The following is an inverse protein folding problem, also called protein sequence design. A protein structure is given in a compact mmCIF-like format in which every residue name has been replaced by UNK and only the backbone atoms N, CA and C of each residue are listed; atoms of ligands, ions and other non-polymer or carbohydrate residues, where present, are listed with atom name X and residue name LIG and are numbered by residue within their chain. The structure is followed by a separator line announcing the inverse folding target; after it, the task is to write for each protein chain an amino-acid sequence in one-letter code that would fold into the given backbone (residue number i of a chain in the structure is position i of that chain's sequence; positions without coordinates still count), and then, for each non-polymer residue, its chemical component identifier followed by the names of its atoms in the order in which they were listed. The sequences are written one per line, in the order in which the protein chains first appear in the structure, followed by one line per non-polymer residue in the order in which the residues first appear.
data_IF_615709554294
#
_entry.id   IF_615709554294
#
_cell.length_a   1.000
_cell.length_b   1.000
_cell.length_c   1.000
_cell.angle_alpha   90.00
_cell.angle_beta   90.00
_cell.angle_gamma   90.00
#
_symmetry.space_group_name_H-M   'P 1'
#
loop_
_entity.id
_entity.type
_entity.pdbx_description
1 polymer ?
#
# COMPACT_ATOMS: atom_id res chain seq x y z
N UNK A 1 17.47 11.19 21.06
CA UNK A 1 17.36 11.10 19.72
C UNK A 1 15.97 11.26 19.05
N UNK A 2 15.27 12.43 18.57
CA UNK A 2 13.77 12.39 17.91
C UNK A 2 13.63 11.90 16.08
N UNK A 3 13.08 10.55 16.22
CA UNK A 3 13.01 10.06 14.74
C UNK A 3 12.23 10.90 14.19
N UNK A 4 12.76 10.94 12.51
CA UNK A 4 11.82 11.75 11.75
C UNK A 4 10.89 10.99 11.04
N UNK A 5 11.19 9.44 10.66
CA UNK A 5 10.93 8.52 9.93
C UNK A 5 10.90 6.99 10.77
N UNK A 6 9.35 6.26 10.34
CA UNK A 6 9.33 4.86 10.95
C UNK A 6 8.72 4.01 10.03
N UNK A 7 9.46 3.08 10.17
CA UNK A 7 8.42 2.17 9.31
C UNK A 7 8.03 0.61 10.17
N UNK A 8 7.37 0.40 9.82
CA UNK A 8 6.43 -0.65 10.54
C UNK A 8 6.18 -1.91 9.20
N UNK A 9 7.33 -3.07 9.48
CA UNK A 9 7.32 -4.30 8.66
C UNK A 9 7.17 -5.46 9.32
N UNK A 10 5.77 -6.17 9.78
CA UNK A 10 4.60 -5.98 8.82
C UNK A 10 3.95 -5.52 9.75
N UNK A 11 2.47 -4.68 9.78
CA UNK A 11 1.51 -4.84 10.36
C UNK A 11 0.24 -5.99 10.73
N UNK A 12 0.37 -6.69 9.49
CA UNK A 12 -0.07 -8.11 9.44
C UNK A 12 0.25 -8.87 10.46
N UNK A 13 1.71 -9.31 10.35
CA UNK A 13 2.80 -9.94 11.42
C UNK A 13 2.03 -9.25 13.10
N UNK A 14 2.07 -8.02 13.53
CA UNK A 14 1.66 -7.34 14.67
C UNK A 14 0.19 -7.77 14.98
N UNK A 15 -0.80 -7.30 13.81
CA UNK A 15 -2.02 -7.99 14.33
C UNK A 15 -2.38 -9.54 14.49
N UNK A 16 -1.07 -10.31 14.45
CA UNK A 16 -1.32 -11.52 14.44
C UNK A 16 -1.03 -12.26 16.36
N UNK A 17 -0.16 -11.22 16.20
CA UNK A 17 0.51 -11.32 17.98
C UNK A 17 -0.43 -11.13 18.95
N UNK A 18 -1.13 -10.21 18.69
CA UNK A 18 -2.25 -9.33 19.54
C UNK A 18 -3.08 -10.50 20.09
N UNK A 19 -3.00 -11.75 19.83
CA UNK A 19 -4.19 -12.38 20.57
C UNK A 19 -5.69 -12.72 20.11
N UNK A 20 -5.74 -14.10 20.09
CA UNK A 20 -7.43 -14.14 19.78
C UNK A 20 -8.13 -13.32 21.30
N UNK A 21 -9.28 -12.59 20.13
CA UNK A 21 -10.02 -11.54 21.45
C UNK A 21 -9.48 -10.66 21.71
N UNK A 22 -8.87 -9.71 21.55
CA UNK A 22 -8.34 -8.22 21.32
C UNK A 22 -9.24 -7.72 20.14
N UNK A 23 -9.54 -6.55 20.69
CA UNK A 23 -10.28 -5.32 19.31
C UNK A 23 -8.33 -5.16 19.23
N UNK A 24 -8.04 -5.91 17.79
CA UNK A 24 -7.36 -5.24 16.87
C UNK A 24 -6.92 -4.03 16.02
N UNK A 25 -8.36 -3.81 16.20
CA UNK A 25 -8.99 -2.67 15.21
C UNK A 25 -8.44 -1.33 15.83
N UNK A 26 -9.10 -1.51 17.65
CA UNK A 26 -8.76 -0.32 18.64
C UNK A 26 -7.40 -0.15 18.43
N UNK A 27 -6.57 -1.23 18.71
CA UNK A 27 -4.87 -1.26 18.73
C UNK A 27 -4.63 -0.55 17.44
N UNK A 28 -4.80 -0.65 16.36
CA UNK A 28 -4.53 -0.40 15.34
C UNK A 28 -4.32 0.78 14.99
N UNK A 29 -5.94 1.47 15.18
CA UNK A 29 -6.32 2.78 15.16
C UNK A 29 -5.41 4.19 16.24
N UNK A 30 -5.49 3.02 17.07
CA UNK A 30 -4.56 4.17 18.59
C UNK A 30 -3.31 3.97 17.83
N UNK A 31 -2.34 3.02 17.54
CA UNK A 31 -1.11 3.41 17.33
C UNK A 31 -1.21 4.09 15.76
N UNK A 32 -1.67 4.27 14.89
CA UNK A 32 -1.51 5.29 13.62
C UNK A 32 -2.12 6.61 14.12
N UNK A 33 -3.00 6.51 15.27
CA UNK A 33 -2.94 7.78 15.59
C UNK A 33 -1.56 8.66 16.43
N UNK A 34 -1.38 7.68 17.37
CA UNK A 34 -0.35 8.09 18.25
C UNK A 34 1.19 8.63 17.16
N UNK A 35 1.24 7.79 16.09
CA UNK A 35 2.23 7.98 15.23
C UNK A 35 2.06 9.64 14.09
N UNK A 36 0.67 10.01 14.24
CA UNK A 36 0.04 11.08 13.63
C UNK A 36 0.84 12.35 14.06
N UNK A 37 0.32 11.88 15.20
CA UNK A 37 0.13 12.95 16.83
C UNK A 37 1.85 13.09 16.83
N UNK A 38 2.93 12.39 17.20
CA UNK A 38 4.07 12.13 16.99
C UNK A 38 4.63 12.96 15.73
N UNK A 39 4.41 13.62 14.75
CA UNK A 39 4.04 14.32 13.80
C UNK A 39 5.70 13.26 12.89
N UNK A 40 5.69 12.16 12.72
CA UNK A 40 6.38 11.19 11.74
C UNK A 40 6.38 10.85 10.89
N UNK A 41 7.17 10.73 9.46
CA UNK A 41 6.60 10.12 8.70
C UNK A 41 6.91 8.35 8.61
N UNK A 42 5.21 8.01 8.38
CA UNK A 42 5.90 6.52 9.31
C UNK A 42 5.16 5.76 7.44
N UNK A 43 6.18 4.84 7.35
CA UNK A 43 5.69 3.59 6.10
C UNK A 43 5.19 2.40 7.02
N UNK A 44 3.98 1.56 6.50
CA UNK A 44 3.41 0.43 7.25
C UNK A 44 3.49 -0.28 6.36
N UNK A 45 3.92 -2.12 5.79
CA UNK A 45 3.82 -2.80 5.28
C UNK A 45 2.90 -3.77 5.70
N UNK A 46 1.65 -3.92 4.68
CA UNK A 46 1.02 -5.24 5.11
C UNK A 46 0.74 -6.18 4.29
N UNK A 47 0.08 -6.67 4.23
CA UNK A 47 -0.72 -7.57 3.15
C UNK A 47 -1.78 -7.13 2.31
N UNK A 48 -2.03 -6.92 1.08
CA UNK A 48 -2.92 -7.10 0.02
C UNK A 48 -4.76 -7.68 1.16
N UNK A 49 -5.18 -6.61 1.76
CA UNK A 49 -6.26 -7.21 2.32
C UNK A 49 -7.41 -8.12 1.64
N UNK A 50 -8.31 -8.79 1.96
CA UNK A 50 -9.56 -8.94 0.84
C UNK A 50 -10.39 -8.19 0.62
N UNK A 51 -10.39 -7.41 -1.09
CA UNK A 51 -10.93 -6.47 -1.24
C UNK A 51 -12.82 -6.21 -0.78
N UNK A 52 -12.75 -6.89 -0.16
CA UNK A 52 -14.28 -6.91 0.71
C UNK A 52 -14.33 -6.58 1.88
N UNK A 53 -13.28 -6.31 2.64
CA UNK A 53 -13.09 -6.07 4.09
C UNK A 53 -12.10 -5.10 4.38
N UNK A 54 -12.73 -4.23 5.09
CA UNK A 54 -12.28 -2.63 4.97
C UNK A 54 -11.48 -2.57 6.37
N UNK A 55 -10.24 -2.39 6.16
CA UNK A 55 -9.01 -2.56 7.28
C UNK A 55 -9.17 -0.96 7.56
N UNK A 56 -8.48 -0.65 9.32
CA UNK A 56 -8.62 0.85 9.85
C UNK A 56 -6.92 0.96 9.20
N UNK A 57 -5.68 0.68 8.69
CA UNK A 57 -5.37 1.20 8.12
C UNK A 57 -5.00 1.69 6.86
N UNK A 58 -6.55 1.34 5.94
CA UNK A 58 -6.99 1.87 4.42
C UNK A 58 -7.56 2.86 4.36
N UNK A 59 -8.03 3.24 5.79
CA UNK A 59 -8.88 4.22 5.39
C UNK A 59 -8.53 5.82 6.18
N UNK A 60 -7.77 5.14 7.31
CA UNK A 60 -6.93 6.23 8.07
C UNK A 60 -5.46 7.23 7.51
N UNK A 61 -4.82 5.75 6.83
CA UNK A 61 -3.69 6.08 5.97
C UNK A 61 -3.86 7.35 4.83
N UNK A 62 -3.00 8.38 4.55
CA UNK A 62 -2.94 9.47 4.51
C UNK A 62 -2.48 8.90 2.83
N UNK A 63 -1.98 8.07 2.41
CA UNK A 63 -1.78 7.37 1.26
C UNK A 63 -1.66 5.72 1.28
N UNK A 64 -2.15 5.01 -0.03
CA UNK A 64 -1.83 3.89 -0.42
C UNK A 64 -1.14 3.78 -1.74
N UNK A 65 -0.25 3.05 -1.30
CA UNK A 65 0.40 2.36 -2.93
C UNK A 65 0.38 1.10 -2.50
N UNK A 66 -0.02 0.42 -3.79
CA UNK A 66 -0.11 -1.23 -4.09
C UNK A 66 1.08 -1.61 -5.14
N UNK A 67 1.77 -2.57 -4.49
CA UNK A 67 2.54 -3.42 -5.10
C UNK A 67 2.11 -4.64 -5.91
N UNK A 68 1.81 -4.77 -7.38
CA UNK A 68 1.22 -5.48 -8.46
C UNK A 68 2.02 -6.49 -8.61
N UNK A 69 2.06 -7.69 -8.28
CA UNK A 69 2.90 -8.89 -9.28
C UNK A 69 2.24 -9.78 -9.85
N UNK A 70 1.99 -9.59 -11.53
CA UNK A 70 0.86 -10.22 -12.55
C UNK A 70 1.56 -11.16 -13.52
N UNK A 71 1.18 -12.01 -13.77
CA UNK A 71 1.38 -12.87 -14.78
C UNK A 71 0.94 -12.63 -16.17
N UNK A 72 1.65 -12.14 -17.32
CA UNK A 72 1.19 -11.77 -18.33
C UNK A 72 2.00 -12.84 -19.72
N UNK A 73 1.03 -13.34 -20.28
CA UNK A 73 1.47 -14.11 -21.55
C UNK A 73 3.17 -14.94 -20.60
N UNK A 74 2.84 -15.50 -19.67
CA UNK A 74 4.24 -16.40 -19.43
C UNK A 74 5.34 -15.60 -18.96
N UNK A 75 4.74 -13.95 -18.28
CA UNK A 75 5.57 -13.33 -17.76
C UNK A 75 5.28 -12.78 -16.47
N UNK A 76 6.68 -13.07 -15.35
CA UNK A 76 5.88 -12.07 -14.42
C UNK A 76 6.68 -10.72 -14.46
N UNK A 77 5.15 -9.74 -14.71
CA UNK A 77 5.32 -8.59 -14.61
C UNK A 77 5.08 -7.75 -13.32
N UNK A 78 5.69 -6.77 -13.35
CA UNK A 78 5.74 -5.78 -11.73
C UNK A 78 5.67 -4.37 -12.06
N UNK A 79 4.42 -4.23 -11.50
CA UNK A 79 4.35 -2.53 -11.17
C UNK A 79 3.78 -1.64 -10.14
N UNK A 80 3.67 -0.67 -10.07
CA UNK A 80 3.21 -0.04 -8.60
C UNK A 80 2.00 1.06 -9.03
N UNK A 81 1.19 1.23 -8.15
CA UNK A 81 0.61 1.85 -8.67
C UNK A 81 -0.07 3.15 -7.51
N UNK A 82 -0.37 4.28 -6.83
CA UNK A 82 -1.20 5.19 -6.02
C UNK A 82 -2.54 4.91 -5.67
N UNK A 83 -3.02 4.31 -4.94
CA UNK A 83 -4.77 4.31 -4.97
C UNK A 83 -5.34 5.70 -4.16
N UNK A 84 -4.42 6.34 -3.23
CA UNK A 84 -4.82 7.37 -3.09
C UNK A 84 -3.45 8.27 -2.32
N UNK A 85 -3.23 9.58 -2.57
CA UNK A 85 -2.71 10.19 -1.35
C UNK A 85 -2.91 11.19 -0.86
N UNK A 86 -4.09 11.46 -0.31
CA UNK A 86 -4.73 13.04 0.48
C UNK A 86 -3.72 14.03 0.84
N UNK A 87 -4.09 15.15 0.42
CA UNK A 87 -3.67 16.43 0.37
C UNK A 87 -2.57 16.83 -0.76
N UNK A 88 -2.74 16.20 -1.94
CA UNK A 88 -1.82 16.20 -2.56
C UNK A 88 -2.13 15.48 -3.93
N UNK A 89 -1.96 15.86 -5.18
CA UNK A 89 -2.23 15.27 -6.87
C UNK A 89 -1.12 14.17 -6.87
N UNK A 90 -1.71 12.86 -7.36
CA UNK A 90 -1.06 11.98 -7.82
C UNK A 90 -1.03 11.45 -9.00
N UNK A 91 -0.30 10.31 -9.21
CA UNK A 91 -0.26 9.50 -10.57
C UNK A 91 -1.26 8.40 -10.67
N UNK A 92 -2.55 8.25 -10.76
CA UNK A 92 -3.52 7.41 -10.74
C UNK A 92 -3.28 6.25 -11.79
N UNK A 93 -2.28 6.44 -12.88
CA UNK A 93 -1.58 5.46 -13.57
C UNK A 93 -0.67 4.36 -12.85
N UNK A 94 -0.92 2.87 -13.08
CA UNK A 94 0.12 1.83 -12.58
C UNK A 94 1.42 2.41 -13.28
N UNK A 95 2.67 2.47 -12.72
CA UNK A 95 4.09 2.29 -13.33
C UNK A 95 4.90 0.95 -13.08
N UNK A 96 5.68 0.58 -14.08
CA UNK A 96 6.43 -0.72 -14.75
C UNK A 96 7.49 -0.45 -12.81
N UNK A 97 7.68 -1.35 -12.38
CA UNK A 97 8.89 -1.49 -11.61
C UNK A 97 9.97 -2.36 -11.71
N UNK A 98 10.57 -2.64 -11.11
CA UNK A 98 11.85 -3.43 -11.09
C UNK A 98 12.71 -3.38 -9.66
N UNK A 99 12.96 -4.46 -9.52
CA UNK A 99 14.07 -4.81 -8.20
C UNK A 99 15.38 -5.01 -8.43
N UNK A 100 16.16 -4.49 -8.38
CA UNK A 100 17.47 -4.27 -8.60
C UNK A 100 18.88 -4.66 -7.67
N UNK A 101 19.62 -4.62 -7.93
CA UNK A 101 20.70 -5.14 -6.69
C UNK A 101 20.89 -3.94 -5.57
N UNK A 102 20.30 -2.80 -6.38
CA UNK A 102 20.29 -1.38 -5.48
C UNK A 102 18.87 -1.02 -5.22
N UNK A 103 17.84 -2.35 -5.27
CA UNK A 103 16.49 -1.93 -4.77
C UNK A 103 15.66 -1.98 -5.73
N UNK A 104 14.37 -1.15 -5.42
CA UNK A 104 13.07 -1.33 -5.83
C UNK A 104 13.45 0.17 -7.04
N UNK A 105 13.48 -0.11 -8.29
CA UNK A 105 13.07 1.59 -9.12
C UNK A 105 11.61 1.17 -10.11
N UNK A 106 11.56 2.43 -9.98
CA UNK A 106 10.15 2.33 -10.96
C UNK A 106 10.43 3.47 -11.95
N UNK A 107 9.41 3.89 -13.02
CA UNK A 107 9.80 4.16 -13.94
C UNK A 107 8.39 4.92 -14.57
N UNK A 108 8.32 6.32 -13.94
CA UNK A 108 7.52 7.72 -13.64
C UNK A 108 7.02 7.56 -14.85
N UNK A 109 7.83 7.73 -16.31
CA UNK A 109 7.80 8.28 -17.45
C UNK A 109 7.09 7.49 -17.83
N UNK A 110 7.27 5.96 -18.00
CA UNK A 110 6.81 4.57 -18.64
C UNK A 110 5.41 4.56 -18.39
N UNK A 111 4.56 3.95 -19.55
CA UNK A 111 3.29 2.88 -19.31
C UNK A 111 3.42 1.60 -19.19
N UNK A 112 2.92 1.05 -18.53
CA UNK A 112 2.58 -0.38 -18.15
C UNK A 112 2.08 -0.90 -19.66
N UNK A 113 2.41 -2.39 -19.93
CA UNK A 113 1.40 -2.72 -21.12
C UNK A 113 -0.11 -2.75 -21.54
N UNK A 114 -0.09 -2.63 -22.29
CA UNK A 114 -2.02 -2.59 -22.76
C UNK A 114 -2.51 -3.96 -21.83
N UNK A 115 -2.09 -4.95 -22.21
CA UNK A 115 -3.11 -6.01 -21.07
C UNK A 115 -2.92 -5.83 -19.85
N UNK A 116 -2.09 -5.03 -19.23
CA UNK A 116 -1.87 -5.18 -17.78
C UNK A 116 -2.90 -3.85 -17.25
N UNK A 117 -2.45 -2.74 -18.44
CA UNK A 117 -3.69 -1.46 -18.11
C UNK A 117 -5.18 -2.24 -17.98
N UNK A 118 -5.65 -2.88 -18.85
CA UNK A 118 -7.27 -3.08 -18.56
C UNK A 118 -7.46 -4.50 -17.74
N UNK A 119 -6.18 -4.82 -17.11
CA UNK A 119 -6.51 -5.61 -15.82
C UNK A 119 -6.91 -4.65 -14.77
N UNK A 120 -6.29 -3.31 -14.65
CA UNK A 120 -6.68 -2.21 -13.48
C UNK A 120 -8.51 -1.67 -14.11
N UNK A 121 -8.52 -1.83 -15.37
CA UNK A 121 -10.07 -1.05 -16.09
C UNK A 121 -10.72 -1.95 -15.45
N UNK A 122 -10.50 -3.60 -15.73
CA UNK A 122 -11.50 -4.55 -15.55
C UNK A 122 -11.82 -4.83 -13.92
N UNK A 123 -10.96 -4.57 -13.00
CA UNK A 123 -11.54 -4.11 -11.83
C UNK A 123 -12.49 -3.32 -11.30
N UNK A 124 -13.72 -3.18 -10.89
CA UNK A 124 -14.65 -2.39 -10.40
C UNK A 124 -14.13 -1.29 -9.11
N UNK A 125 -14.14 0.20 -9.69
CA UNK A 125 -13.43 0.73 -8.73
C UNK A 125 -14.93 1.24 -8.14
N UNK A 126 -15.15 0.12 -7.41
CA UNK A 126 -16.53 0.39 -6.30
C UNK A 126 -15.85 1.13 -4.85
N UNK A 127 -15.64 2.30 -5.23
CA UNK A 127 -15.76 3.38 -3.85
C UNK A 127 -16.13 4.36 -3.89
N UNK A 128 -17.49 4.39 -4.25
CA UNK A 128 -18.26 5.86 -4.10
C UNK A 128 -19.25 5.70 -2.74
#
# INVERSE_FOLDING_TARGET
VKYSRVVIDSLTSLKRLSGEGEDNDSGIMSLLRFLSEANVTSLIVTDLPDPTTLEPEMFLSRGIIKFHRLMVASKTERCVSVEKFRGSAHDSLPRPLIITKSGVAVDADKKVGKPILRMFQAVPIDFS
#
